data_IF_506989222519
#
_entry.id   IF_506989222519
#
_cell.length_a   1.000
_cell.length_b   1.000
_cell.length_c   1.000
_cell.angle_alpha   90.00
_cell.angle_beta   90.00
_cell.angle_gamma   90.00
#
_symmetry.space_group_name_H-M   'P 1'
#
loop_
_entity.id
_entity.type
_entity.pdbx_description
1 polymer ?
#
# COMPACT_ATOMS: atom_id res chain seq x y z
N UNK A 1 2.84 60.08 59.21
CA UNK A 1 3.33 60.76 57.76
C UNK A 1 2.29 61.04 56.31
N UNK A 2 1.66 62.43 55.84
CA UNK A 2 1.01 62.85 55.00
C UNK A 2 1.90 62.66 53.94
N UNK A 3 1.49 61.55 52.99
CA UNK A 3 1.93 61.65 51.47
C UNK A 3 1.70 62.84 50.72
N UNK A 4 2.05 63.93 50.06
CA UNK A 4 2.04 64.59 49.15
C UNK A 4 0.95 64.53 48.18
N UNK A 5 -0.10 65.40 48.00
CA UNK A 5 -0.93 64.80 47.07
C UNK A 5 -0.50 64.77 45.72
N UNK A 6 0.69 65.76 45.35
CA UNK A 6 1.27 65.73 44.20
C UNK A 6 2.03 64.23 43.79
N UNK A 7 2.46 63.28 44.51
CA UNK A 7 3.23 61.66 44.39
C UNK A 7 1.47 61.09 43.91
N UNK A 8 0.39 61.58 44.62
CA UNK A 8 -0.85 60.41 44.32
C UNK A 8 -0.80 60.69 43.02
N UNK A 9 -1.08 61.81 41.92
CA UNK A 9 -1.68 61.86 40.72
C UNK A 9 -0.51 61.27 39.87
N UNK A 10 0.35 61.54 40.00
CA UNK A 10 1.51 60.80 39.40
C UNK A 10 1.56 59.17 39.37
N UNK A 11 1.18 58.77 40.70
CA UNK A 11 1.06 57.35 40.50
C UNK A 11 -0.11 56.69 39.95
N UNK A 12 -0.94 57.54 39.69
CA UNK A 12 -2.69 57.27 38.80
C UNK A 12 -2.14 57.57 37.83
N UNK A 13 -1.65 58.55 37.41
CA UNK A 13 -1.10 58.51 35.93
C UNK A 13 -0.29 57.38 35.00
N UNK A 14 0.57 57.40 35.93
CA UNK A 14 1.56 55.79 36.16
C UNK A 14 0.90 54.88 35.56
N UNK A 15 0.07 54.33 36.55
CA UNK A 15 -0.18 53.32 36.56
C UNK A 15 -1.77 52.97 35.84
N UNK A 16 -2.30 54.02 34.97
CA UNK A 16 -3.17 54.44 33.92
C UNK A 16 -2.35 53.98 33.09
N UNK A 17 -1.43 54.94 32.28
CA UNK A 17 -0.73 54.63 31.34
C UNK A 17 0.12 53.43 31.21
N UNK A 18 0.17 52.75 31.92
CA UNK A 18 1.21 51.43 32.46
C UNK A 18 -0.72 50.53 31.80
N UNK A 19 -1.65 50.35 32.26
CA UNK A 19 -2.92 49.66 31.77
C UNK A 19 -2.85 49.61 30.54
N UNK A 20 -3.18 51.23 29.84
CA UNK A 20 -3.16 51.38 28.33
C UNK A 20 -2.01 50.79 27.63
N UNK A 21 -1.10 51.17 27.97
CA UNK A 21 0.30 50.06 27.30
C UNK A 21 0.06 48.91 27.18
N UNK A 22 -0.40 48.22 28.48
CA UNK A 22 -0.32 46.57 28.40
C UNK A 22 -1.57 46.17 27.39
N UNK A 23 -2.99 47.09 27.42
CA UNK A 23 -3.75 46.40 26.70
C UNK A 23 -3.72 46.72 25.55
N UNK A 24 -2.90 47.82 24.70
CA UNK A 24 -2.49 48.02 23.97
C UNK A 24 -1.32 46.94 23.26
N UNK A 25 -0.35 46.29 24.18
CA UNK A 25 0.50 45.25 23.87
C UNK A 25 -0.35 43.87 23.59
N UNK A 26 -1.55 43.48 24.55
CA UNK A 26 -1.95 42.50 24.61
C UNK A 26 -2.63 42.31 23.12
N UNK A 27 -3.42 43.20 22.82
CA UNK A 27 -4.28 43.24 21.38
C UNK A 27 -2.98 43.20 20.18
N UNK A 28 -2.26 43.80 20.60
CA UNK A 28 -1.11 43.37 19.07
C UNK A 28 -0.25 41.99 19.07
N UNK A 29 -0.28 41.45 20.54
CA UNK A 29 0.08 40.09 20.50
C UNK A 29 -0.91 39.26 20.08
N UNK A 30 -2.68 39.77 20.00
CA UNK A 30 -3.07 38.65 19.66
C UNK A 30 -3.70 39.26 18.26
N UNK A 31 -3.26 40.22 17.79
CA UNK A 31 -3.27 40.18 15.99
C UNK A 31 -2.52 39.65 15.58
N UNK A 32 -1.09 39.89 15.75
CA UNK A 32 0.14 39.04 15.09
C UNK A 32 -0.23 38.02 15.69
N UNK A 33 -0.85 37.10 16.53
CA UNK A 33 -0.52 35.57 16.42
C UNK A 33 -1.93 35.16 15.71
N UNK A 34 -2.82 36.22 15.28
CA UNK A 34 -3.70 35.48 14.72
C UNK A 34 -3.38 35.41 13.17
N UNK A 35 -2.88 36.92 12.73
CA UNK A 35 -2.02 37.16 11.47
C UNK A 35 -1.42 36.10 10.82
N UNK A 36 -0.24 35.76 12.04
CA UNK A 36 1.01 35.20 11.94
C UNK A 36 1.08 33.99 12.98
N UNK A 37 0.82 33.03 11.60
CA UNK A 37 0.26 31.16 12.77
C UNK A 37 1.37 30.80 12.23
N UNK A 38 2.82 30.78 12.73
CA UNK A 38 4.13 29.85 12.73
C UNK A 38 4.39 28.68 14.06
N UNK A 39 3.80 27.70 13.15
CA UNK A 39 4.15 26.12 13.51
C UNK A 39 5.46 25.85 13.56
N UNK A 40 6.15 25.36 14.57
CA UNK A 40 7.43 24.49 14.37
C UNK A 40 7.35 23.07 15.12
N UNK A 41 7.99 22.48 14.33
CA UNK A 41 7.44 20.84 14.42
C UNK A 41 8.93 20.49 15.83
N UNK A 42 8.52 20.92 17.08
CA UNK A 42 9.45 20.56 18.10
C UNK A 42 9.51 18.94 18.02
N UNK A 43 9.05 18.13 17.14
CA UNK A 43 9.55 16.30 17.44
C UNK A 43 10.59 16.20 16.80
N UNK A 44 11.27 14.75 17.82
CA UNK A 44 12.97 14.67 17.41
C UNK A 44 12.78 14.22 15.88
N UNK A 45 11.56 13.44 15.02
CA UNK A 45 11.42 12.85 13.94
C UNK A 45 10.64 13.83 12.78
N UNK A 46 10.08 15.10 13.52
CA UNK A 46 9.56 15.94 12.33
C UNK A 46 8.22 15.06 12.12
N UNK A 47 7.20 14.77 13.06
CA UNK A 47 6.45 14.01 12.89
C UNK A 47 4.99 15.09 12.18
N UNK A 48 5.28 16.25 12.11
CA UNK A 48 4.00 17.02 12.26
C UNK A 48 4.69 17.86 10.72
N UNK A 49 5.85 17.50 10.03
CA UNK A 49 6.47 17.90 8.71
C UNK A 49 6.05 16.87 7.45
N UNK A 50 5.43 17.23 6.81
CA UNK A 50 5.50 15.97 5.95
C UNK A 50 7.17 16.38 5.03
N UNK A 51 7.23 15.06 4.69
CA UNK A 51 8.53 14.83 3.92
C UNK A 51 8.80 15.73 2.54
N UNK A 52 10.06 15.33 2.18
CA UNK A 52 10.21 16.59 0.96
C UNK A 52 9.75 16.01 -0.36
N UNK A 53 9.74 14.32 -0.03
CA UNK A 53 8.91 13.60 -1.27
C UNK A 53 7.61 13.63 -1.34
N UNK A 54 7.03 14.03 -0.42
CA UNK A 54 5.46 14.46 0.00
C UNK A 54 5.48 15.91 -0.98
N UNK A 55 5.87 16.92 -0.54
CA UNK A 55 5.92 18.08 -0.94
C UNK A 55 6.34 18.05 -2.34
N UNK A 56 7.22 17.31 -2.99
CA UNK A 56 7.32 17.37 -4.27
C UNK A 56 5.68 16.22 -5.17
N UNK A 57 5.53 14.96 -4.68
CA UNK A 57 3.83 14.64 -5.07
C UNK A 57 2.91 15.77 -5.28
N UNK A 58 2.90 16.55 -3.97
CA UNK A 58 1.62 17.63 -3.92
C UNK A 58 1.84 18.55 -4.27
N UNK A 59 2.89 19.01 -4.77
CA UNK A 59 3.31 20.24 -5.74
C UNK A 59 2.86 19.80 -7.21
N UNK A 60 2.65 18.59 -7.52
CA UNK A 60 2.42 18.46 -9.05
C UNK A 60 1.57 18.18 -9.32
N UNK A 61 -0.03 17.93 -8.22
CA UNK A 61 -1.18 17.91 -8.20
C UNK A 61 -1.81 19.02 -9.14
N UNK A 62 -2.29 19.30 -9.94
CA UNK A 62 -2.70 20.44 -10.97
C UNK A 62 -4.75 20.45 -10.76
N UNK A 63 -5.05 19.42 -10.07
CA UNK A 63 -7.05 19.06 -9.97
C UNK A 63 -7.20 19.68 -8.50
N UNK A 64 -8.40 19.77 -8.04
CA UNK A 64 -8.88 19.38 -6.77
C UNK A 64 -8.98 18.08 -6.41
N UNK A 65 -8.46 17.99 -5.25
CA UNK A 65 -8.50 16.39 -4.65
C UNK A 65 -10.23 16.17 -3.60
N UNK A 66 -10.75 15.50 -3.58
CA UNK A 66 -11.79 15.64 -2.67
C UNK A 66 -11.71 14.28 -2.07
N UNK A 67 -11.88 14.50 -0.44
CA UNK A 67 -11.66 13.35 -0.12
C UNK A 67 -13.15 13.37 0.83
N UNK A 68 -13.62 12.21 0.95
CA UNK A 68 -14.69 11.28 2.01
C UNK A 68 -14.45 10.75 2.78
N UNK A 69 -14.53 11.13 4.17
CA UNK A 69 -14.59 10.15 5.27
C UNK A 69 -15.31 9.20 6.17
N UNK A 70 -15.48 8.18 5.59
CA UNK A 70 -16.72 7.24 6.09
C UNK A 70 -16.02 6.93 7.40
N UNK A 71 -16.88 7.26 8.65
CA UNK A 71 -16.44 7.22 9.98
C UNK A 71 -17.45 7.59 10.68
N UNK A 72 -17.54 6.86 11.88
CA UNK A 72 -18.52 7.16 13.06
C UNK A 72 -17.80 8.20 14.01
N UNK A 73 -18.73 9.13 14.27
CA UNK A 73 -18.23 10.44 15.08
C UNK A 73 -16.85 10.25 16.37
N UNK A 74 -17.58 9.10 17.08
CA UNK A 74 -16.96 8.20 18.25
C UNK A 74 -16.86 6.92 17.35
N UNK A 75 -15.65 6.17 18.27
CA UNK A 75 -15.57 4.76 18.46
C UNK A 75 -16.03 4.44 19.63
N UNK A 76 -16.44 3.00 19.46
CA UNK A 76 -16.88 2.40 20.21
C UNK A 76 -16.12 2.21 22.14
N UNK A 77 -15.28 3.13 21.98
CA UNK A 77 -14.04 3.46 23.07
C UNK A 77 -14.15 5.31 23.08
N UNK A 78 -15.11 5.83 22.75
CA UNK A 78 -15.49 6.83 22.80
C UNK A 78 -14.66 8.14 21.94
N UNK A 79 -13.66 7.56 21.44
CA UNK A 79 -12.50 8.15 21.35
C UNK A 79 -13.19 9.51 20.04
N UNK A 80 -12.62 10.41 19.56
CA UNK A 80 -13.16 11.02 18.67
C UNK A 80 -12.57 10.87 17.31
N UNK A 81 -13.11 10.13 16.37
CA UNK A 81 -12.35 9.50 15.08
C UNK A 81 -12.40 10.73 13.97
N UNK A 82 -13.38 11.34 13.63
CA UNK A 82 -13.14 12.64 13.07
C UNK A 82 -12.10 13.16 13.39
N UNK A 83 -11.94 13.93 14.68
CA UNK A 83 -10.76 15.26 15.12
C UNK A 83 -9.43 14.14 14.60
N UNK A 84 -8.82 12.78 14.56
CA UNK A 84 -7.85 11.99 14.16
C UNK A 84 -7.69 12.38 12.81
N UNK A 85 -9.01 12.16 11.79
CA UNK A 85 -8.84 12.15 10.30
C UNK A 85 -8.80 13.51 9.82
N UNK A 86 -9.14 14.43 10.39
CA UNK A 86 -8.97 16.06 10.15
C UNK A 86 -7.31 16.01 10.58
N UNK A 87 -6.79 15.90 11.74
CA UNK A 87 -5.85 16.45 12.19
C UNK A 87 -4.44 15.54 11.14
N UNK A 88 -4.95 14.05 10.70
CA UNK A 88 -3.99 13.95 9.45
C UNK A 88 -3.48 14.32 8.25
N UNK A 89 -5.31 15.06 7.78
CA UNK A 89 -5.16 15.33 6.56
C UNK A 89 -4.99 17.05 6.50
N UNK A 90 -5.00 17.63 8.18
CA UNK A 90 -4.27 19.38 8.23
C UNK A 90 -3.07 19.64 7.43
N UNK A 91 -1.84 18.97 7.77
CA UNK A 91 -0.83 19.56 6.79
C UNK A 91 -0.63 18.89 5.63
N UNK A 92 -1.69 17.97 4.47
CA UNK A 92 -1.66 18.12 3.54
C UNK A 92 -2.61 19.17 2.78
N UNK A 93 -3.68 19.93 3.38
CA UNK A 93 -4.40 20.81 3.08
C UNK A 93 -4.00 22.02 3.28
N UNK A 94 -3.13 22.56 4.24
CA UNK A 94 -2.02 23.44 4.14
C UNK A 94 -1.38 24.04 3.24
N UNK A 95 -0.89 22.96 2.21
CA UNK A 95 -0.03 22.58 0.98
C UNK A 95 -0.54 22.58 -0.43
N UNK A 96 -1.96 22.48 -0.08
CA UNK A 96 -2.78 22.11 -1.31
C UNK A 96 -4.37 22.32 -1.13
N UNK A 97 -4.44 23.64 -1.21
CA UNK A 97 -5.73 24.35 -0.42
C UNK A 97 -7.28 24.03 -1.11
N UNK A 98 -7.06 22.95 -2.34
CA UNK A 98 -7.68 22.65 -3.00
C UNK A 98 -8.00 21.22 -2.29
N UNK A 99 -7.55 20.54 -1.27
CA UNK A 99 -7.61 19.54 -0.98
C UNK A 99 -9.53 19.36 -0.18
N UNK A 100 -9.85 18.85 -0.66
CA UNK A 100 -11.15 18.98 0.67
C UNK A 100 -11.45 17.72 1.17
N UNK A 101 -12.07 18.05 2.33
CA UNK A 101 -12.04 17.27 3.09
C UNK A 101 -14.25 17.37 3.82
N UNK A 102 -14.71 16.15 3.36
CA UNK A 102 -15.96 15.85 3.78
C UNK A 102 -16.04 14.70 4.89
N UNK A 103 -16.61 15.04 5.94
CA UNK A 103 -16.68 13.93 7.15
C UNK A 103 -18.52 13.67 7.07
N UNK A 104 -18.54 12.11 6.79
CA UNK A 104 -19.74 11.55 6.53
C UNK A 104 -19.67 9.82 8.03
N UNK A 105 -20.91 10.07 8.34
CA UNK A 105 -21.48 9.23 9.49
C UNK A 105 -21.78 7.71 8.05
N UNK A 106 -21.36 7.14 8.23
CA UNK A 106 -22.49 5.50 7.62
C UNK A 106 -23.42 4.73 8.03
N UNK A 107 -23.58 5.99 9.22
CA UNK A 107 -25.21 5.36 10.00
C UNK A 107 -26.10 6.27 9.39
N UNK A 108 -25.99 7.87 9.26
CA UNK A 108 -26.51 8.49 8.94
C UNK A 108 -27.22 8.45 7.62
N UNK A 109 -26.04 7.91 6.84
CA UNK A 109 -25.99 8.34 4.96
C UNK A 109 -25.38 6.83 4.82
N UNK A 110 -26.17 5.42 4.81
CA UNK A 110 -25.88 3.92 4.40
C UNK A 110 -26.21 4.21 3.15
N UNK A 111 -26.80 4.66 2.17
CA UNK A 111 -26.72 4.65 0.78
C UNK A 111 -25.84 5.29 0.15
N UNK A 112 -25.22 6.66 0.97
CA UNK A 112 -24.15 6.61 0.21
C UNK A 112 -22.88 6.55 0.36
N UNK A 113 -22.18 5.62 1.21
CA UNK A 113 -22.07 4.74 1.85
C UNK A 113 -21.59 3.39 0.99
N UNK A 114 -23.06 2.70 0.46
CA UNK A 114 -22.86 1.62 0.05
C UNK A 114 -22.27 2.24 -1.65
N UNK A 115 -22.65 2.97 -2.15
CA UNK A 115 -22.85 3.68 -3.84
C UNK A 115 -21.37 3.69 -4.00
N UNK A 116 -20.37 4.67 -2.67
CA UNK A 116 -18.86 4.42 -2.87
C UNK A 116 -18.26 3.64 -2.41
N UNK A 117 -18.70 2.36 -2.17
CA UNK A 117 -18.11 1.02 -2.00
C UNK A 117 -17.26 0.76 -0.84
N UNK A 118 -17.75 1.53 0.64
CA UNK A 118 -17.06 1.34 1.92
C UNK A 118 -17.46 0.16 2.55
N UNK A 119 -16.52 -0.48 2.85
CA UNK A 119 -16.10 -1.66 2.97
C UNK A 119 -15.58 -2.22 4.78
N UNK A 120 -14.61 -0.83 5.24
CA UNK A 120 -13.94 -0.94 6.11
C UNK A 120 -15.00 0.12 7.41
N UNK A 121 -14.46 0.30 8.28
CA UNK A 121 -15.31 0.79 9.86
C UNK A 121 -14.73 2.21 9.66
N UNK A 122 -13.79 2.57 9.16
CA UNK A 122 -13.29 4.04 8.77
C UNK A 122 -12.27 3.76 7.33
N UNK A 123 -13.04 4.35 6.51
CA UNK A 123 -12.28 4.19 5.16
C UNK A 123 -11.99 6.24 4.92
N UNK A 124 -11.53 6.13 4.13
CA UNK A 124 -11.20 7.80 3.02
C UNK A 124 -11.22 7.17 1.74
N UNK A 125 -12.49 7.74 0.92
CA UNK A 125 -12.46 7.84 -0.52
C UNK A 125 -11.85 8.88 -1.09
N UNK A 126 -11.19 8.87 -1.68
CA UNK A 126 -9.93 10.12 -2.49
C UNK A 126 -10.44 10.22 -3.66
N UNK A 127 -10.88 11.15 -4.26
CA UNK A 127 -11.09 11.32 -5.37
C UNK A 127 -10.59 12.84 -6.22
N UNK A 128 -10.08 12.24 -7.24
CA UNK A 128 -8.91 13.26 -8.14
C UNK A 128 -8.87 12.78 -9.67
N UNK A 129 -9.53 13.73 -10.55
CA UNK A 129 -9.74 13.90 -11.75
C UNK A 129 -11.14 12.75 -12.24
N UNK A 130 -11.79 12.48 -11.74
CA UNK A 130 -13.40 11.57 -11.32
C UNK A 130 -12.52 10.06 -10.95
N UNK A 131 -11.34 9.93 -10.71
CA UNK A 131 -10.80 8.62 -10.51
C UNK A 131 -11.09 8.64 -9.27
N UNK A 132 -11.34 7.19 -7.81
CA UNK A 132 -11.54 7.11 -7.10
C UNK A 132 -10.47 6.20 -6.33
N UNK A 133 -9.67 6.12 -5.76
CA UNK A 133 -9.24 5.40 -4.45
C UNK A 133 -9.90 5.11 -3.03
N UNK A 134 -9.26 4.07 -2.27
CA UNK A 134 -9.71 4.07 -0.80
C UNK A 134 -8.77 3.77 0.16
N UNK A 135 -8.32 4.51 1.24
CA UNK A 135 -7.46 4.58 1.82
C UNK A 135 -8.05 4.09 3.24
N UNK A 136 -7.33 3.06 4.02
CA UNK A 136 -8.25 2.42 5.04
C UNK A 136 -6.50 2.68 6.67
N UNK A 137 -5.62 2.51 5.74
CA UNK A 137 -4.51 3.13 6.89
C UNK A 137 -4.28 4.47 6.26
N UNK A 138 -3.92 5.28 7.69
CA UNK A 138 -3.65 6.51 7.69
C UNK A 138 -1.86 6.93 8.12
N UNK A 139 -1.17 6.81 7.01
CA UNK A 139 0.38 6.91 7.19
C UNK A 139 0.14 7.56 6.26
N UNK A 140 1.56 8.37 6.25
CA UNK A 140 1.87 9.40 5.26
C UNK A 140 2.16 8.80 3.71
N UNK A 141 2.82 7.66 4.18
CA UNK A 141 3.22 6.61 3.09
C UNK A 141 1.81 6.12 2.35
N UNK A 142 0.86 5.36 3.04
CA UNK A 142 -0.20 5.05 2.07
C UNK A 142 -0.78 6.42 1.31
N UNK A 143 -1.19 7.69 1.95
CA UNK A 143 -1.57 8.50 1.22
C UNK A 143 -1.39 9.18 0.09
N UNK A 144 -0.09 9.24 0.38
CA UNK A 144 1.07 9.74 -1.16
C UNK A 144 0.75 9.00 -2.26
N UNK A 145 1.14 7.57 -1.35
CA UNK A 145 1.36 6.54 -2.93
C UNK A 145 -0.27 6.70 -3.29
N UNK A 146 -1.43 6.27 -2.91
CA UNK A 146 -2.40 7.04 -3.43
C UNK A 146 -2.79 8.12 -4.26
N UNK A 147 -2.28 9.24 -3.12
CA UNK A 147 -2.23 10.79 -4.22
C UNK A 147 -1.58 10.35 -5.93
N UNK A 148 -0.38 10.10 -5.64
CA UNK A 148 0.74 9.36 -6.66
C UNK A 148 -0.23 8.58 -7.63
N UNK A 149 -0.86 7.32 -7.69
CA UNK A 149 -1.43 6.56 -8.30
C UNK A 149 -2.73 7.43 -9.15
N UNK A 150 -3.63 8.40 -8.45
CA UNK A 150 -4.27 9.20 -8.47
C UNK A 150 -4.00 10.05 -10.03
N UNK A 151 -3.12 10.98 -9.57
CA UNK A 151 -2.50 12.03 -10.14
C UNK A 151 -2.00 11.53 -11.42
N UNK A 152 -1.08 10.90 -11.65
CA UNK A 152 -0.45 10.33 -12.78
C UNK A 152 -1.35 10.02 -13.76
N UNK A 153 -2.62 9.31 -13.55
CA UNK A 153 -3.36 9.25 -14.55
C UNK A 153 -3.45 8.61 -15.69
N UNK A 154 -2.32 7.98 -16.18
CA UNK A 154 -1.55 6.76 -17.01
C UNK A 154 -2.26 5.56 -16.80
N UNK A 155 -3.40 5.39 -17.69
CA UNK A 155 -4.23 4.10 -17.82
C UNK A 155 -3.32 3.22 -18.01
N UNK A 156 -2.62 2.14 -17.09
CA UNK A 156 -1.81 1.24 -17.42
C UNK A 156 -2.79 0.31 -17.92
N UNK A 157 -1.86 0.40 -19.02
CA UNK A 157 -2.68 -0.61 -20.59
C UNK A 157 -2.03 -1.81 -20.03
N UNK A 158 -3.12 -3.01 -19.79
CA UNK A 158 -2.93 -4.30 -19.57
C UNK A 158 -3.06 -5.14 -20.79
N UNK A 159 -2.16 -5.90 -21.40
CA UNK A 159 -2.23 -5.95 -22.53
C UNK A 159 -2.60 -7.78 -22.47
N UNK A 160 -3.57 -8.95 -22.86
CA UNK A 160 -3.61 -9.88 -22.62
C UNK A 160 -3.24 -10.52 -24.75
N UNK A 161 -2.32 -11.24 -24.48
CA UNK A 161 -2.57 -12.64 -25.13
C UNK A 161 -3.59 -12.91 -26.19
N UNK A 162 -4.17 -12.97 -27.12
CA UNK A 162 -5.31 -13.40 -27.79
C UNK A 162 -4.60 -13.94 -29.83
N UNK A 163 -5.38 -15.01 -29.99
CA UNK A 163 -4.95 -15.73 -31.26
C UNK A 163 -4.63 -17.23 -30.92
N UNK A 164 -4.56 -17.83 -29.44
CA UNK A 164 -4.15 -19.07 -29.79
C UNK A 164 -4.81 -20.10 -28.51
N UNK A 165 -6.32 -19.44 -28.20
CA UNK A 165 -7.03 -20.07 -26.95
C UNK A 165 -7.14 -19.71 -25.58
N UNK A 166 -6.16 -18.90 -25.59
CA UNK A 166 -6.06 -17.79 -24.01
C UNK A 166 -6.97 -18.09 -23.23
N UNK A 167 -6.76 -18.00 -22.27
CA UNK A 167 -7.80 -17.27 -21.11
C UNK A 167 -8.16 -15.99 -21.13
N UNK A 168 -9.19 -15.47 -21.43
CA UNK A 168 -9.64 -14.01 -22.07
C UNK A 168 -9.89 -13.22 -20.58
N UNK A 169 -8.99 -12.12 -20.51
CA UNK A 169 -8.93 -11.13 -19.53
C UNK A 169 -10.74 -10.30 -19.55
N UNK A 170 -11.40 -10.52 -20.87
CA UNK A 170 -12.81 -9.99 -20.64
C UNK A 170 -13.71 -10.92 -21.13
N UNK A 171 -13.84 -12.51 -20.86
CA UNK A 171 -14.23 -13.25 -21.13
C UNK A 171 -14.64 -13.75 -20.14
N UNK A 172 -16.35 -14.76 -20.44
CA UNK A 172 -17.41 -14.79 -19.78
C UNK A 172 -17.51 -16.30 -19.45
N UNK A 173 -16.24 -17.12 -19.94
CA UNK A 173 -16.39 -18.42 -19.66
C UNK A 173 -15.80 -18.96 -18.75
N UNK A 174 -16.49 -20.01 -17.94
CA UNK A 174 -15.66 -20.65 -16.39
C UNK A 174 -14.24 -20.29 -16.51
N UNK A 175 -13.16 -20.85 -17.48
CA UNK A 175 -11.69 -20.91 -17.67
C UNK A 175 -11.47 -19.20 -18.18
N UNK A 176 -12.36 -18.42 -17.87
CA UNK A 176 -11.44 -17.01 -18.99
C UNK A 176 -11.61 -16.26 -17.48
N UNK A 177 -10.55 -15.25 -17.29
CA UNK A 177 -10.42 -14.32 -16.58
C UNK A 177 -11.07 -13.35 -16.38
N UNK A 178 -12.18 -13.37 -16.65
CA UNK A 178 -13.41 -12.08 -16.84
C UNK A 178 -13.47 -11.12 -14.97
N UNK A 179 -13.60 -12.20 -14.11
CA UNK A 179 -14.06 -11.69 -13.03
C UNK A 179 -12.63 -10.65 -12.12
N UNK A 180 -11.73 -11.17 -13.18
CA UNK A 180 -10.38 -10.55 -12.68
C UNK A 180 -9.88 -9.35 -13.50
N UNK A 181 -10.45 -9.37 -14.81
CA UNK A 181 -9.84 -8.32 -15.55
C UNK A 181 -11.30 -7.08 -15.05
N UNK A 182 -12.02 -7.42 -14.60
CA UNK A 182 -13.16 -6.53 -14.11
C UNK A 182 -12.59 -6.01 -12.88
N UNK A 183 -11.87 -6.33 -12.23
CA UNK A 183 -11.42 -6.01 -11.27
C UNK A 183 -10.27 -5.09 -11.18
N UNK A 184 -9.42 -5.18 -12.24
CA UNK A 184 -8.47 -4.13 -12.46
C UNK A 184 -9.29 -3.41 -13.28
N UNK A 185 -9.93 -3.06 -14.20
CA UNK A 185 -11.07 -1.88 -14.39
C UNK A 185 -11.50 -1.47 -13.68
N UNK A 186 -12.08 -1.59 -12.66
CA UNK A 186 -12.44 -1.10 -11.32
C UNK A 186 -11.45 -0.14 -10.57
N UNK A 187 -10.01 -1.30 -10.47
CA UNK A 187 -8.93 -0.28 -10.15
C UNK A 187 -8.24 0.59 -10.97
N UNK A 188 -8.70 0.98 -11.94
CA UNK A 188 -8.27 1.63 -13.18
C UNK A 188 -7.47 1.33 -13.97
N UNK A 189 -7.03 0.25 -14.22
CA UNK A 189 -6.59 -0.39 -15.32
C UNK A 189 -7.06 -0.55 -16.96
N UNK A 190 -6.78 -0.02 -17.90
CA UNK A 190 -6.93 -0.63 -18.95
C UNK A 190 -6.92 -1.74 -19.61
N UNK A 191 -7.52 -2.66 -19.66
CA UNK A 191 -7.60 -3.94 -20.54
C UNK A 191 -7.95 -4.23 -22.35
N UNK A 192 -7.03 -4.60 -22.89
CA UNK A 192 -6.90 -4.92 -24.14
C UNK A 192 -6.29 -6.02 -24.97
N UNK A 193 -6.89 -6.85 -26.00
CA UNK A 193 -5.95 -7.97 -26.26
C UNK A 193 -4.94 -7.12 -27.30
N UNK A 194 -3.84 -8.50 -27.22
CA UNK A 194 -3.06 -7.71 -28.27
C UNK A 194 -3.22 -9.68 -29.04
N UNK A 195 -3.02 -9.55 -30.60
CA UNK A 195 -2.51 -10.63 -31.12
C UNK A 195 -1.48 -10.52 -32.22
N UNK A 196 -0.54 -11.46 -31.66
CA UNK A 196 1.17 -11.39 -32.20
C UNK A 196 0.91 -11.65 -33.48
N UNK A 197 0.29 -12.84 -33.97
CA UNK A 197 0.14 -12.94 -35.35
C UNK A 197 -0.02 -12.24 -36.42
N UNK A 198 -1.04 -10.85 -36.11
CA UNK A 198 -1.42 -9.67 -36.93
C UNK A 198 -0.84 -8.48 -36.32
N UNK A 199 -0.57 -8.68 -35.41
CA UNK A 199 0.41 -6.80 -35.04
C UNK A 199 1.74 -6.78 -35.53
N UNK A 200 2.33 -5.82 -35.84
CA UNK A 200 3.79 -5.79 -36.29
C UNK A 200 4.71 -5.82 -34.96
N UNK A 201 4.42 -5.32 -34.22
CA UNK A 201 5.50 -5.54 -32.93
C UNK A 201 4.10 -4.88 -31.40
N UNK A 202 4.47 -5.56 -30.47
CA UNK A 202 4.25 -5.36 -29.40
C UNK A 202 3.83 -3.27 -28.80
N UNK A 203 2.54 -3.19 -28.49
CA UNK A 203 2.17 -1.49 -28.29
C UNK A 203 3.30 -1.01 -27.12
N UNK A 204 3.83 0.17 -27.89
CA UNK A 204 4.60 0.66 -26.69
C UNK A 204 4.25 1.20 -24.97
N UNK A 205 3.41 1.26 -25.61
CA UNK A 205 2.03 1.66 -24.34
C UNK A 205 1.83 0.91 -23.04
N UNK A 206 2.24 -0.63 -23.66
CA UNK A 206 1.74 -1.43 -22.73
C UNK A 206 2.66 -1.57 -21.67
N UNK A 207 1.82 -1.27 -20.28
CA UNK A 207 2.65 -1.70 -19.16
C UNK A 207 2.23 -2.57 -18.35
N UNK A 208 1.81 -3.74 -18.91
CA UNK A 208 1.77 -5.23 -18.57
C UNK A 208 1.29 -6.25 -19.50
N UNK A 209 2.13 -6.92 -20.38
CA UNK A 209 1.64 -8.45 -21.18
C UNK A 209 1.05 -9.43 -20.09
N UNK A 210 0.09 -10.08 -20.23
CA UNK A 210 -0.36 -11.10 -19.43
C UNK A 210 -0.75 -12.56 -20.99
N UNK A 211 -0.10 -13.79 -20.43
CA UNK A 211 0.17 -14.63 -21.09
C UNK A 211 -0.06 -15.77 -20.51
N UNK A 212 -1.80 -15.85 -20.71
CA UNK A 212 -2.83 -17.04 -19.78
C UNK A 212 -3.21 -18.28 -20.39
N UNK A 213 -1.98 -18.92 -20.08
CA UNK A 213 -2.34 -20.52 -20.94
C UNK A 213 -2.57 -20.94 -22.51
N UNK A 214 -1.68 -19.95 -23.55
CA UNK A 214 -2.19 -20.56 -24.69
C UNK A 214 -2.65 -21.90 -25.09
N UNK A 215 -3.56 -22.48 -25.80
CA UNK A 215 -4.21 -23.88 -26.17
C UNK A 215 -3.38 -24.14 -27.36
N UNK A 216 -2.71 -23.43 -28.45
CA UNK A 216 -2.45 -23.70 -29.38
C UNK A 216 -0.55 -22.97 -29.96
N UNK A 217 -0.17 -23.69 -30.42
CA UNK A 217 1.71 -23.18 -30.69
C UNK A 217 1.87 -21.50 -30.98
N UNK A 218 2.14 -21.17 -30.35
CA UNK A 218 3.02 -20.16 -31.15
C UNK A 218 4.14 -20.13 -32.00
N UNK A 219 3.87 -19.19 -32.80
CA UNK A 219 5.27 -19.26 -33.77
C UNK A 219 6.49 -18.57 -33.31
N UNK A 220 7.16 -18.73 -34.03
CA UNK A 220 8.78 -18.29 -33.20
C UNK A 220 9.16 -16.60 -33.82
N UNK A 221 8.01 -16.32 -34.88
CA UNK A 221 8.47 -14.79 -35.26
C UNK A 221 7.71 -14.51 -34.03
N UNK A 222 6.41 -14.74 -33.51
CA UNK A 222 5.87 -14.11 -32.80
C UNK A 222 6.45 -14.15 -30.90
N UNK A 223 6.87 -15.34 -30.62
CA UNK A 223 8.19 -15.34 -29.73
C UNK A 223 8.84 -14.52 -29.86
N UNK A 224 9.47 -14.02 -31.01
CA UNK A 224 10.81 -13.11 -31.21
C UNK A 224 10.24 -11.66 -30.65
N UNK A 225 8.92 -11.26 -30.81
CA UNK A 225 8.31 -10.21 -30.44
C UNK A 225 7.82 -10.12 -28.97
N UNK A 226 7.86 -11.60 -28.37
CA UNK A 226 7.84 -11.08 -27.03
C UNK A 226 9.01 -10.58 -26.43
N UNK A 227 10.01 -11.73 -26.72
CA UNK A 227 11.57 -11.68 -26.04
C UNK A 227 11.93 -10.12 -26.50
N UNK A 228 11.37 -9.38 -27.76
CA UNK A 228 12.12 -7.97 -28.11
C UNK A 228 11.12 -7.03 -26.90
N UNK A 229 9.94 -7.53 -26.87
CA UNK A 229 9.19 -6.71 -25.40
C UNK A 229 9.79 -6.63 -24.04
N UNK A 230 10.37 -7.78 -23.99
CA UNK A 230 11.34 -8.00 -22.29
C UNK A 230 12.27 -8.13 -22.65
N UNK A 231 13.33 -8.00 -23.48
CA UNK A 231 14.09 -7.06 -23.59
C UNK A 231 14.56 -5.13 -23.33
N UNK A 232 13.23 -4.96 -23.87
CA UNK A 232 13.27 -3.70 -23.74
C UNK A 232 12.57 -3.36 -22.33
N UNK A 233 12.47 -4.19 -21.24
CA UNK A 233 11.99 -3.93 -19.82
C UNK A 233 10.82 -4.00 -19.56
N UNK A 234 10.08 -4.34 -20.57
CA UNK A 234 8.23 -4.85 -20.66
C UNK A 234 8.11 -5.79 -19.40
N UNK A 235 6.97 -5.27 -18.37
CA UNK A 235 6.42 -6.24 -17.60
C UNK A 235 5.72 -7.75 -18.29
N UNK A 236 6.03 -8.44 -17.32
CA UNK A 236 4.70 -9.86 -17.99
C UNK A 236 4.67 -10.40 -16.14
N UNK A 237 2.79 -10.59 -16.75
CA UNK A 237 2.17 -12.03 -16.05
C UNK A 237 2.32 -12.82 -16.73
N UNK A 238 2.97 -14.20 -16.40
CA UNK A 238 3.18 -15.32 -17.29
C UNK A 238 2.54 -16.57 -16.22
N UNK A 239 0.79 -16.98 -16.60
CA UNK A 239 0.29 -17.94 -15.86
C UNK A 239 0.24 -19.10 -17.02
N UNK A 240 0.84 -20.04 -16.67
CA UNK A 240 1.19 -21.66 -17.03
C UNK A 240 0.82 -22.62 -16.93
N UNK A 241 -0.02 -23.83 -16.97
CA UNK A 241 -0.47 -24.57 -16.90
C UNK A 241 0.63 -26.17 -16.98
N UNK A 242 0.42 -27.39 -16.25
CA UNK A 242 1.43 -28.06 -16.36
C UNK A 242 1.68 -28.84 -17.83
N UNK A 243 1.39 -29.14 -18.81
CA UNK A 243 1.62 -29.12 -20.17
C UNK A 243 0.77 -29.25 -21.14
N UNK A 244 1.08 -28.62 -22.62
CA UNK A 244 2.65 -28.52 -23.36
C UNK A 244 2.99 -26.89 -23.04
N UNK A 245 3.98 -26.41 -23.03
CA UNK A 245 4.79 -24.93 -23.29
C UNK A 245 4.06 -24.35 -24.39
N UNK A 246 3.48 -24.72 -25.17
CA UNK A 246 3.14 -23.97 -27.01
C UNK A 246 3.76 -23.59 -27.47
N UNK A 247 5.03 -23.91 -27.27
CA UNK A 247 6.33 -23.06 -28.44
C UNK A 247 7.39 -21.22 -27.21
N UNK A 248 6.71 -21.26 -25.94
CA UNK A 248 7.11 -20.48 -25.28
C UNK A 248 8.44 -20.78 -24.19
N UNK A 249 9.34 -22.39 -24.24
CA UNK A 249 10.50 -22.63 -24.23
C UNK A 249 11.52 -21.20 -24.27
N UNK A 250 12.06 -20.55 -25.82
CA UNK A 250 12.53 -19.87 -25.50
C UNK A 250 12.76 -18.55 -24.52
N UNK A 251 11.50 -18.24 -24.28
CA UNK A 251 11.10 -17.34 -23.12
C UNK A 251 11.17 -17.91 -22.13
N UNK A 252 10.96 -18.66 -21.91
CA UNK A 252 11.39 -19.51 -20.47
C UNK A 252 12.77 -19.82 -20.07
N UNK A 253 14.06 -20.31 -21.27
CA UNK A 253 15.25 -20.10 -21.33
C UNK A 253 15.78 -18.72 -20.99
N UNK A 254 15.05 -17.89 -21.33
CA UNK A 254 15.64 -16.22 -21.32
C UNK A 254 15.52 -15.65 -19.83
N UNK A 255 14.35 -15.88 -19.23
CA UNK A 255 14.13 -16.06 -17.68
C UNK A 255 14.49 -16.69 -16.88
N UNK A 256 15.72 -17.80 -17.43
CA UNK A 256 16.42 -18.63 -16.21
C UNK A 256 15.27 -19.66 -15.49
N UNK A 257 14.27 -20.29 -15.84
CA UNK A 257 12.87 -20.83 -15.70
C UNK A 257 13.18 -22.62 -15.84
N UNK A 258 13.44 -23.14 -14.99
CA UNK A 258 12.86 -24.80 -14.78
C UNK A 258 11.57 -25.18 -15.12
N UNK A 259 11.19 -25.37 -15.96
CA UNK A 259 9.14 -25.50 -15.84
C UNK A 259 9.54 -27.08 -15.99
N UNK A 260 9.50 -27.70 -14.89
CA UNK A 260 9.40 -28.78 -14.28
C UNK A 260 8.05 -29.95 -14.71
N UNK A 261 7.78 -31.03 -15.61
CA UNK A 261 6.80 -31.39 -15.91
C UNK A 261 6.13 -32.22 -14.98
N UNK A 262 4.73 -32.46 -15.05
CA UNK A 262 3.95 -32.96 -13.24
C UNK A 262 2.73 -32.01 -13.22
N UNK A 263 2.26 -32.40 -12.14
CA UNK A 263 1.28 -32.42 -11.49
C UNK A 263 1.47 -32.18 -9.64
N UNK A 264 1.04 -30.86 -9.08
CA UNK A 264 1.47 -30.93 -7.24
C UNK A 264 0.17 -31.31 -7.17
N UNK A 265 0.64 -32.44 -5.85
CA UNK A 265 -0.38 -33.21 -5.00
C UNK A 265 -0.13 -32.89 -3.44
N UNK A 266 -1.17 -32.15 -2.94
CA UNK A 266 -1.48 -31.25 -1.58
C UNK A 266 -2.49 -32.10 -1.32
N UNK A 267 -2.16 -33.69 -0.07
CA UNK A 267 -2.89 -34.08 0.55
C UNK A 267 -3.91 -33.09 1.86
N UNK A 268 -3.67 -31.74 1.81
CA UNK A 268 -4.44 -31.07 2.51
C UNK A 268 -5.48 -30.64 1.94
N UNK A 269 -5.39 -30.27 0.39
CA UNK A 269 -6.75 -30.15 0.08
C UNK A 269 -8.16 -30.61 0.43
N UNK A 270 -7.57 -32.29 0.10
CA UNK A 270 -9.07 -33.25 0.61
C UNK A 270 -9.11 -33.42 2.05
N UNK A 271 -8.13 -33.41 2.92
CA UNK A 271 -8.19 -33.43 4.41
C UNK A 271 -8.63 -32.08 4.93
N UNK A 272 -8.37 -31.17 4.48
CA UNK A 272 -9.16 -29.65 5.23
C UNK A 272 -10.21 -29.09 4.14
N UNK A 273 -10.51 -29.31 2.92
CA UNK A 273 -10.98 -28.81 2.41
C UNK A 273 -12.47 -29.86 1.45
N UNK A 274 -12.00 -31.15 1.08
CA UNK A 274 -13.00 -32.07 0.72
C UNK A 274 -12.91 -31.57 -0.86
N UNK A 275 -11.62 -31.25 -1.02
CA UNK A 275 -11.69 -30.89 -2.76
C UNK A 275 -10.39 -31.91 -3.37
N UNK A 276 -10.04 -31.73 -4.56
CA UNK A 276 -9.19 -32.85 -5.39
C UNK A 276 -8.06 -32.77 -4.66
N UNK A 277 -6.89 -33.67 -4.70
CA UNK A 277 -5.28 -33.65 -3.83
C UNK A 277 -4.97 -32.79 -5.04
N UNK A 278 -5.11 -32.91 -6.69
CA UNK A 278 -4.71 -32.48 -7.42
C UNK A 278 -4.89 -30.69 -7.03
N UNK A 279 -5.29 -29.96 -6.22
CA UNK A 279 -5.30 -28.80 -5.58
C UNK A 279 -4.21 -28.46 -4.47
N UNK A 280 -3.38 -27.61 -4.86
CA UNK A 280 -2.28 -26.69 -3.96
C UNK A 280 -3.16 -26.05 -3.37
N UNK A 281 -2.39 -25.76 -2.71
CA UNK A 281 -3.49 -25.08 -0.82
C UNK A 281 -1.78 -23.92 -0.87
N UNK A 282 -2.14 -22.63 -1.30
CA UNK A 282 -1.23 -21.51 -0.50
C UNK A 282 -1.82 -21.25 0.91
N UNK A 283 -0.94 -20.91 2.00
CA UNK A 283 -1.11 -20.81 3.48
C UNK A 283 -0.10 -19.64 3.71
N UNK A 284 -0.11 -19.01 4.63
CA UNK A 284 0.78 -18.01 4.98
C UNK A 284 1.66 -18.07 5.26
N UNK A 285 2.02 -19.84 5.98
CA UNK A 285 3.45 -20.33 5.71
C UNK A 285 4.19 -20.86 4.84
N UNK A 286 3.53 -20.53 3.56
CA UNK A 286 3.91 -20.82 2.07
C UNK A 286 4.13 -19.73 1.50
N UNK A 287 3.90 -18.41 2.25
CA UNK A 287 4.08 -17.25 0.93
C UNK A 287 5.14 -16.92 1.73
N UNK A 288 6.20 -16.75 0.22
CA UNK A 288 7.31 -15.60 0.94
C UNK A 288 7.46 -14.04 1.09
N UNK A 289 8.76 -13.72 1.88
CA UNK A 289 8.15 -12.53 2.70
C UNK A 289 8.31 -11.21 0.91
N UNK A 290 7.18 -10.67 0.27
CA UNK A 290 7.53 -10.14 -0.66
C UNK A 290 6.18 -9.00 -0.56
N UNK A 291 6.09 -8.19 -1.60
CA UNK A 291 5.14 -6.70 -1.60
C UNK A 291 3.63 -6.97 -2.47
N UNK A 292 4.08 -8.78 -3.24
CA UNK A 292 2.83 -8.92 -3.28
C UNK A 292 1.96 -9.94 -2.80
N UNK A 293 2.56 -10.61 -1.59
CA UNK A 293 2.05 -11.98 -0.51
C UNK A 293 2.09 -11.00 0.88
N UNK A 294 2.74 -9.29 0.97
CA UNK A 294 2.05 -9.17 2.59
C UNK A 294 1.32 -8.67 3.27
N UNK A 295 -0.12 -8.58 2.00
CA UNK A 295 -0.92 -8.21 2.35
C UNK A 295 -2.18 -9.60 2.61
N UNK A 296 -1.45 -10.52 2.77
CA UNK A 296 -2.63 -11.74 2.20
C UNK A 296 -2.72 -12.15 3.81
N UNK A 297 -4.24 -12.61 4.17
CA UNK A 297 -4.34 -13.45 4.84
C UNK A 297 -5.08 -14.21 5.06
N UNK A 298 -5.76 -14.83 3.93
CA UNK A 298 -6.64 -16.14 3.39
C UNK A 298 -5.93 -16.75 2.37
N UNK A 299 -6.18 -18.40 2.54
CA UNK A 299 -5.12 -19.55 1.95
C UNK A 299 -5.91 -19.00 0.29
N UNK A 300 -4.55 -19.38 -0.60
CA UNK A 300 -5.25 -19.21 -1.88
C UNK A 300 -5.33 -20.84 -2.41
N UNK A 301 -5.57 -20.60 -3.56
CA UNK A 301 -6.20 -22.54 -3.93
C UNK A 301 -5.78 -22.50 -5.63
N UNK A 302 -5.09 -23.42 -5.75
CA UNK A 302 -4.19 -23.44 -7.23
C UNK A 302 -4.72 -24.95 -7.77
N UNK A 303 -5.44 -25.57 -8.35
CA UNK A 303 -5.84 -26.67 -9.22
C UNK A 303 -4.75 -27.04 -10.51
N UNK A 304 -4.57 -27.65 -10.23
CA UNK A 304 -3.43 -28.84 -10.99
C UNK A 304 -2.19 -27.78 -11.57
N UNK A 305 -1.95 -27.07 -10.52
CA UNK A 305 -0.18 -26.36 -10.48
C UNK A 305 0.87 -27.35 -10.69
N UNK A 306 1.72 -27.10 -11.64
CA UNK A 306 3.18 -27.52 -12.07
C UNK A 306 4.50 -26.70 -10.88
N UNK A 307 5.34 -27.53 -10.70
CA UNK A 307 6.63 -26.68 -9.98
C UNK A 307 7.13 -26.11 -11.55
N UNK A 308 7.91 -24.57 -10.31
CA UNK A 308 8.40 -24.25 -11.12
C UNK A 308 10.11 -23.69 -10.12
N UNK A 309 11.21 -23.84 -11.15
CA UNK A 309 12.30 -23.59 -10.37
C UNK A 309 13.04 -22.42 -11.02
N UNK A 310 14.40 -22.20 -10.83
CA UNK A 310 15.14 -20.79 -11.28
C UNK A 310 16.48 -21.53 -11.74
N UNK A 311 17.32 -20.92 -12.25
CA UNK A 311 18.66 -20.93 -12.52
C UNK A 311 19.09 -19.53 -11.64
N UNK A 312 20.15 -19.73 -11.11
CA UNK A 312 20.43 -18.13 -10.43
C UNK A 312 21.29 -17.35 -11.30
N UNK A 313 21.40 -16.51 -11.77
CA UNK A 313 21.98 -15.50 -12.77
C UNK A 313 22.12 -14.27 -11.73
N UNK A 314 23.61 -13.71 -12.46
CA UNK A 314 23.05 -11.79 -12.42
C UNK A 314 22.41 -11.18 -12.63
N UNK A 315 21.64 -11.68 -14.15
CA UNK A 315 20.35 -10.92 -15.02
C UNK A 315 19.35 -10.80 -14.38
N UNK A 316 18.82 -11.69 -13.30
CA UNK A 316 17.78 -11.47 -12.54
C UNK A 316 17.58 -11.96 -11.03
N UNK A 317 16.95 -11.06 -10.26
CA UNK A 317 16.64 -12.23 -8.61
C UNK A 317 15.48 -11.96 -8.59
N UNK A 318 15.42 -13.27 -8.94
CA UNK A 318 14.31 -14.45 -8.68
C UNK A 318 13.90 -14.72 -6.83
N UNK A 319 12.80 -14.57 -6.64
CA UNK A 319 12.37 -14.81 -5.42
C UNK A 319 11.36 -16.05 -5.49
N UNK A 320 10.69 -16.79 -4.98
CA UNK A 320 9.68 -17.32 -4.72
C UNK A 320 8.72 -16.41 -4.15
N UNK A 321 7.08 -16.95 -4.71
CA UNK A 321 5.94 -16.27 -3.96
C UNK A 321 5.33 -17.06 -3.18
N UNK A 322 5.23 -18.22 -3.90
CA UNK A 322 4.07 -19.17 -3.20
C UNK A 322 4.71 -20.51 -3.26
N UNK A 323 5.06 -20.86 -2.05
CA UNK A 323 4.82 -22.54 -2.03
C UNK A 323 4.02 -23.28 -1.39
N UNK A 324 4.08 -24.32 -1.95
CA UNK A 324 2.94 -25.27 -1.37
C UNK A 324 3.31 -26.89 -1.04
N UNK A 325 2.37 -27.28 -0.76
CA UNK A 325 2.70 -28.77 -0.91
C UNK A 325 3.61 -29.61 0.20
N UNK A 326 4.20 -29.11 1.35
CA UNK A 326 4.68 -28.99 2.35
C UNK A 326 4.78 -31.23 2.83
N UNK A 327 3.67 -31.40 2.80
CA UNK A 327 3.68 -32.65 2.73
C UNK A 327 3.29 -33.54 1.53
N UNK A 328 3.61 -33.12 0.48
CA UNK A 328 2.22 -33.56 -0.53
C UNK A 328 3.97 -33.61 -1.88
N UNK A 329 3.92 -33.75 -3.02
CA UNK A 329 4.88 -33.81 -4.07
C UNK A 329 4.53 -33.75 -5.53
N UNK A 330 5.36 -33.54 -6.39
CA UNK A 330 5.02 -34.04 -7.63
C UNK A 330 4.76 -34.90 -8.47
N UNK A 331 3.24 -35.30 -8.68
CA UNK A 331 3.48 -36.56 -9.47
C UNK A 331 3.28 -36.15 -10.75
N UNK A 332 4.23 -37.05 -11.65
CA UNK A 332 4.85 -37.22 -12.84
C UNK A 332 4.06 -37.63 -14.04
N UNK A 333 3.46 -39.08 -13.24
CA UNK A 333 2.76 -39.87 -14.07
C UNK A 333 0.70 -39.33 -14.06
N UNK A 334 -0.10 -40.52 -14.16
CA UNK A 334 -1.08 -40.08 -13.93
C UNK A 334 -1.80 -39.17 -13.46
N UNK A 335 -2.50 -38.35 -13.55
CA UNK A 335 -3.73 -37.87 -12.23
C UNK A 335 -4.43 -38.35 -11.92
N UNK A 336 -5.62 -39.16 -13.02
CA UNK A 336 -6.71 -39.44 -13.01
C UNK A 336 -6.45 -41.08 -12.13
N UNK A 337 -7.39 -40.91 -10.62
CA UNK A 337 -7.24 -42.06 -9.89
C UNK A 337 -6.77 -41.62 -8.65
N UNK A 338 -6.57 -42.57 -7.68
CA UNK A 338 -6.45 -42.95 -6.14
C UNK A 338 -4.36 -42.22 -6.54
N UNK A 339 -3.88 -41.34 -5.97
CA UNK A 339 -2.80 -40.61 -6.01
C UNK A 339 -1.90 -41.18 -4.97
N UNK A 340 -1.11 -41.69 -5.26
CA UNK A 340 -0.12 -42.46 -4.06
C UNK A 340 1.31 -41.73 -4.61
N UNK A 341 2.28 -41.32 -3.61
CA UNK A 341 4.04 -40.98 -4.04
C UNK A 341 4.47 -42.21 -4.61
N UNK A 342 5.36 -42.30 -5.36
CA UNK A 342 6.55 -43.39 -5.91
C UNK A 342 8.03 -42.49 -5.79
N UNK A 343 8.45 -43.07 -5.04
CA UNK A 343 9.92 -42.63 -4.43
C UNK A 343 10.84 -42.70 -5.98
N UNK A 344 10.26 -43.24 -7.19
CA UNK A 344 10.96 -43.59 -8.00
C UNK A 344 10.79 -42.60 -9.04
N UNK A 345 10.01 -41.78 -8.98
CA UNK A 345 9.31 -40.62 -10.43
C UNK A 345 9.29 -39.37 -9.53
N UNK A 346 8.53 -39.58 -8.64
CA UNK A 346 7.99 -38.27 -7.96
C UNK A 346 8.75 -37.33 -7.01
N UNK A 347 8.67 -35.93 -6.99
CA UNK A 347 9.09 -35.18 -6.62
C UNK A 347 8.84 -34.95 -4.79
N UNK A 348 8.91 -35.00 -3.93
CA UNK A 348 8.50 -34.40 -2.92
C UNK A 348 8.40 -33.48 -2.57
N UNK A 349 7.61 -32.41 -1.80
CA UNK A 349 8.10 -31.15 -1.60
C UNK A 349 8.46 -30.81 -0.32
N UNK A 350 8.47 -29.65 -0.10
CA UNK A 350 7.50 -28.43 -0.63
C UNK A 350 8.02 -27.49 -1.93
N UNK A 351 6.78 -27.65 -2.49
CA UNK A 351 6.94 -27.10 -4.28
C UNK A 351 6.99 -25.48 -4.35
N UNK A 352 7.67 -25.12 -5.00
CA UNK A 352 7.37 -23.38 -5.57
C UNK A 352 6.95 -23.46 -7.13
N UNK A 353 5.13 -22.81 -6.80
CA UNK A 353 4.46 -22.61 -8.08
C UNK A 353 4.13 -21.41 -8.34
N UNK A 354 5.22 -20.38 -7.92
CA UNK A 354 4.98 -19.19 -8.16
C UNK A 354 6.63 -18.33 -8.36
N UNK A 355 7.09 -17.87 -8.82
CA UNK A 355 8.47 -16.74 -8.40
C UNK A 355 8.38 -15.77 -9.12
N UNK A 356 8.60 -14.52 -8.28
CA UNK A 356 8.85 -13.29 -9.13
C UNK A 356 10.49 -13.13 -9.83
N UNK A 357 10.64 -12.40 -10.85
CA UNK A 357 11.64 -11.91 -10.97
C UNK A 357 12.34 -10.69 -11.59
N UNK A 358 12.92 -10.02 -10.91
CA UNK A 358 13.49 -8.41 -11.21
C UNK A 358 14.46 -8.49 -11.69
N UNK A 359 14.49 -7.08 -12.53
CA UNK A 359 15.96 -6.52 -13.27
C UNK A 359 16.06 -5.39 -13.17
N UNK A 360 16.83 -4.54 -13.19
CA UNK A 360 17.07 -3.28 -14.24
C UNK A 360 17.05 -2.70 -15.62
N UNK A 361 16.54 -2.46 -16.54
CA UNK A 361 16.32 -2.12 -17.65
C UNK A 361 16.58 -0.95 -17.78
N UNK A 362 17.53 -0.05 -18.44
CA UNK A 362 17.46 1.62 -19.19
C UNK A 362 17.28 2.05 -18.00
N UNK A 363 17.66 1.88 -16.47
CA UNK A 363 16.99 2.60 -15.47
C UNK A 363 16.03 2.68 -14.98
N UNK A 364 15.16 1.69 -15.21
CA UNK A 364 13.86 1.48 -15.08
C UNK A 364 13.51 -0.04 -14.33
N UNK A 365 13.09 -0.15 -13.68
CA UNK A 365 12.58 -1.89 -13.09
C UNK A 365 11.77 -2.72 -14.15
N UNK A 366 11.77 -3.32 -14.22
CA UNK A 366 11.58 -4.63 -14.66
C UNK A 366 10.58 -5.80 -13.96
N UNK A 367 10.29 -6.01 -13.88
CA UNK A 367 9.01 -7.05 -13.12
C UNK A 367 8.17 -8.32 -13.92
N UNK A 368 8.56 -9.50 -13.31
CA UNK A 368 7.88 -10.81 -14.11
C UNK A 368 7.23 -11.22 -13.22
N UNK A 369 6.17 -11.53 -13.20
CA UNK A 369 5.95 -12.83 -12.28
C UNK A 369 5.29 -14.06 -13.26
N UNK A 370 5.64 -15.53 -13.09
CA UNK A 370 5.77 -16.48 -13.31
C UNK A 370 4.56 -17.42 -11.99
N UNK A 371 3.53 -18.35 -12.80
CA UNK A 371 3.01 -18.99 -12.25
C UNK A 371 2.67 -20.33 -12.74
N UNK A 372 3.17 -21.48 -12.05
CA UNK A 372 2.57 -22.55 -12.31
C UNK A 372 1.39 -23.09 -12.70
N UNK A 373 0.02 -21.82 -12.49
CA UNK A 373 -1.30 -22.26 -12.68
C UNK A 373 -1.98 -21.22 -13.43
N UNK A 374 -2.30 -21.12 -14.05
CA UNK A 374 -3.65 -20.32 -14.50
C UNK A 374 -5.16 -19.90 -14.90
N UNK A 375 -5.42 -21.12 -13.72
CA UNK A 375 -7.06 -21.57 -13.49
C UNK A 375 -7.31 -20.61 -11.87
N UNK A 376 -6.07 -20.60 -10.99
CA UNK A 376 -6.32 -19.48 -9.86
C UNK A 376 -7.35 -18.26 -10.31
N UNK A 377 -6.57 -17.45 -11.37
CA UNK A 377 -7.63 -16.51 -11.42
C UNK A 377 -9.01 -16.63 -12.49
N UNK A 378 -9.16 -17.66 -12.52
CA UNK A 378 -10.58 -18.27 -13.65
C UNK A 378 -11.59 -17.42 -12.92
N UNK A 379 -12.47 -17.39 -13.82
CA UNK A 379 -13.79 -17.12 -13.31
C UNK A 379 -14.34 -17.91 -12.16
N UNK A 380 -14.01 -19.42 -12.80
CA UNK A 380 -14.28 -20.46 -11.01
C UNK A 380 -13.63 -20.73 -9.95
N UNK A 381 -11.92 -19.73 -10.24
CA UNK A 381 -11.53 -19.80 -8.98
C UNK A 381 -10.98 -18.81 -8.56
N UNK A 382 -11.55 -17.47 -9.15
CA UNK A 382 -10.77 -16.30 -8.43
C UNK A 382 -11.45 -16.08 -7.15
N UNK A 383 -12.73 -16.28 -6.73
CA UNK A 383 -13.45 -16.38 -5.39
C UNK A 383 -13.19 -17.14 -4.45
N UNK A 384 -11.99 -18.00 -4.83
CA UNK A 384 -11.67 -18.74 -3.62
C UNK A 384 -10.83 -18.33 -2.90
N UNK A 385 -11.05 -17.97 -1.45
CA UNK A 385 -9.74 -17.32 -0.64
C UNK A 385 -9.43 -15.96 -0.80
N UNK A 386 -7.91 -16.19 -0.92
CA UNK A 386 -7.20 -14.60 -1.40
C UNK A 386 -6.74 -14.47 -3.05
N UNK A 387 -7.64 -15.29 -3.58
CA UNK A 387 -6.96 -15.67 -4.97
C UNK A 387 -7.21 -14.07 -5.77
N UNK A 388 -8.30 -13.21 -5.46
CA UNK A 388 -8.45 -12.34 -6.70
C UNK A 388 -7.48 -10.98 -5.44
N UNK A 389 -7.43 -11.42 -4.72
CA UNK A 389 -6.12 -10.29 -3.71
C UNK A 389 -4.71 -10.35 -4.35
N UNK A 390 -4.47 -11.78 -3.94
CA UNK A 390 -3.12 -11.88 -4.96
C UNK A 390 -3.15 -11.78 -6.17
N UNK A 391 -4.00 -11.96 -7.36
CA UNK A 391 -3.97 -11.20 -8.57
C UNK A 391 -4.26 -9.86 -8.68
N UNK A 392 -4.96 -9.01 -7.88
CA UNK A 392 -4.57 -7.53 -7.70
C UNK A 392 -3.59 -6.99 -7.20
N UNK A 393 -2.83 -7.88 -6.23
CA UNK A 393 -1.71 -7.41 -5.68
C UNK A 393 -0.51 -7.44 -7.25
N UNK A 394 -0.19 -8.90 -7.74
CA UNK A 394 0.48 -8.77 -8.68
C UNK A 394 0.36 -7.86 -9.87
N UNK A 395 -0.75 -7.49 -10.41
CA UNK A 395 -1.18 -6.26 -11.40
C UNK A 395 -0.62 -5.04 -10.36
N UNK A 396 -0.75 -4.96 -9.63
CA UNK A 396 -0.51 -3.46 -8.68
C UNK A 396 1.11 -3.43 -8.96
N UNK A 397 1.55 -4.58 -8.59
CA UNK A 397 3.51 -4.35 -8.18
C UNK A 397 4.38 -4.97 -9.88
N UNK A 398 4.06 -5.82 -10.68
CA UNK A 398 4.25 -5.44 -11.93
C UNK A 398 4.02 -4.29 -12.62
N UNK A 399 3.50 -3.52 -12.66
CA UNK A 399 2.79 -2.04 -12.98
C UNK A 399 3.02 -1.49 -11.82
N UNK A 400 3.70 -1.29 -10.52
CA UNK A 400 4.02 0.13 -9.96
C UNK A 400 5.34 -0.09 -10.03
N UNK A 401 5.20 1.64 -10.18
CA UNK A 401 6.25 2.62 -10.35
C UNK A 401 7.24 2.03 -8.70
N UNK A 402 8.66 1.95 -9.51
CA UNK A 402 9.91 1.96 -8.20
C UNK A 402 10.17 4.03 -7.84
N UNK A 403 9.21 4.88 -8.92
CA UNK A 403 9.24 5.88 -8.20
C UNK A 403 8.39 6.23 -7.22
N UNK A 404 7.48 5.41 -6.75
CA UNK A 404 7.16 5.53 -5.37
C UNK A 404 7.66 5.39 -4.27
N UNK A 405 8.88 6.48 -4.44
CA UNK A 405 9.82 6.43 -2.90
C UNK A 405 9.39 5.61 -2.30
N UNK A 406 10.33 5.39 -1.26
CA UNK A 406 10.22 4.28 -0.61
C UNK A 406 10.16 5.58 0.98
N UNK A 407 8.68 6.04 1.27
CA UNK A 407 8.74 7.40 2.23
C UNK A 407 9.11 6.01 3.39
N UNK A 408 10.20 5.82 3.48
CA UNK A 408 10.59 4.78 5.27
C UNK A 408 10.12 5.41 5.83
N UNK A 409 8.99 4.41 6.74
CA UNK A 409 7.97 5.16 7.73
C UNK A 409 9.30 5.50 8.99
N UNK A 410 9.28 6.87 9.53
CA UNK A 410 9.84 7.37 10.04
C UNK A 410 9.49 6.63 11.49
N UNK A 411 10.37 5.83 12.20
CA UNK A 411 10.11 5.26 13.56
C UNK A 411 9.93 6.27 14.44
N UNK A 412 8.94 5.58 15.25
CA UNK A 412 8.26 6.47 16.40
C UNK A 412 9.23 6.23 17.34
N UNK A 413 10.43 7.02 17.52
CA UNK A 413 11.00 7.40 18.73
C UNK A 413 10.48 7.61 19.82
N UNK A 414 9.57 8.62 19.70
CA UNK A 414 8.63 9.69 20.93
C UNK A 414 7.58 8.61 21.48
N UNK A 415 7.62 7.69 20.87
CA UNK A 415 5.99 6.50 21.48
C UNK A 415 6.28 6.26 23.05
N UNK A 416 7.34 6.39 23.58
CA UNK A 416 7.28 6.27 24.84
C UNK A 416 8.28 6.94 25.33
N UNK A 417 8.02 7.90 26.96
CA UNK A 417 8.81 8.65 27.34
C UNK A 417 9.43 8.18 28.59
N UNK A 418 10.76 7.53 28.33
CA UNK A 418 11.42 6.85 28.94
C UNK A 418 12.34 8.42 29.62
N UNK A 419 11.94 8.82 31.25
CA UNK A 419 12.96 9.62 31.39
C UNK A 419 14.00 8.93 32.84
N UNK A 420 14.93 8.82 32.23
CA UNK A 420 15.85 8.15 33.42
C UNK A 420 15.38 8.68 34.63
N UNK A 421 15.69 8.40 36.20
CA UNK A 421 15.11 8.36 37.49
C UNK A 421 15.53 9.65 38.18
N UNK A 422 16.89 9.81 37.55
CA UNK A 422 16.84 11.04 38.20
C UNK A 422 16.79 12.55 37.32
N UNK A 423 15.75 12.34 36.13
CA UNK A 423 15.06 13.58 35.78
C UNK A 423 14.20 13.64 36.21
N UNK A 424 13.53 12.58 36.37
CA UNK A 424 12.25 12.38 37.19
C UNK A 424 12.50 12.91 38.74
N UNK A 425 13.44 12.40 39.33
CA UNK A 425 13.77 13.40 40.73
C UNK A 425 13.71 14.78 40.73
N UNK A 426 14.79 15.16 39.53
CA UNK A 426 14.88 16.45 39.09
C UNK A 426 13.51 17.35 39.14
N UNK A 427 12.86 16.76 38.52
CA UNK A 427 11.50 16.92 38.19
C UNK A 427 10.71 17.68 39.17
N UNK A 428 10.17 16.10 39.94
CA UNK A 428 9.72 16.24 41.19
C UNK A 428 9.84 17.31 42.31
N UNK A 429 11.39 17.68 42.54
CA UNK A 429 12.17 18.45 43.96
C UNK A 429 11.94 19.76 43.39
N UNK A 430 11.81 19.89 41.92
CA UNK A 430 11.92 21.46 41.23
C UNK A 430 10.48 22.19 41.32
N UNK A 431 9.09 21.18 41.55
CA UNK A 431 8.29 21.28 41.63
C UNK A 431 7.78 21.42 43.00
N UNK A 432 8.21 20.55 43.88
CA UNK A 432 7.70 20.07 45.50
C UNK A 432 8.50 21.27 46.12
N UNK A 433 10.01 21.94 46.04
CA UNK A 433 10.23 22.45 47.00
C UNK A 433 11.16 23.71 46.10
N UNK A 434 11.72 23.41 45.03
CA UNK A 434 12.01 24.91 44.36
C UNK A 434 11.20 26.27 43.61
N UNK A 435 9.80 25.40 43.42
CA UNK A 435 8.49 26.21 43.00
C UNK A 435 8.07 26.89 44.04
N UNK A 436 7.49 26.44 45.40
CA UNK A 436 7.23 26.98 46.59
C UNK A 436 8.01 27.60 47.37
N UNK A 437 9.56 27.20 47.48
CA UNK A 437 10.15 27.75 47.44
C UNK A 437 10.47 29.83 47.09
N UNK A 438 10.31 29.74 46.01
CA UNK A 438 10.50 30.92 44.86
C UNK A 438 9.44 31.77 45.26
N UNK A 439 7.83 30.96 45.75
CA UNK A 439 6.93 32.01 45.78
C UNK A 439 6.88 32.63 47.13
N UNK A 440 7.50 31.70 47.98
CA UNK A 440 8.04 32.48 49.50
C UNK A 440 8.68 33.19 49.84
N UNK A 441 10.04 33.27 48.69
CA UNK A 441 11.24 33.88 48.90
C UNK A 441 10.29 35.41 48.16
N UNK A 442 9.73 35.17 46.84
CA UNK A 442 8.82 36.61 46.64
C UNK A 442 7.86 37.00 47.62
N UNK A 443 7.25 36.58 48.09
CA UNK A 443 6.47 37.04 49.02
C UNK A 443 6.91 37.10 50.26
N UNK A 444 8.16 37.22 50.72
CA UNK A 444 8.85 37.80 51.77
C UNK A 444 9.79 38.75 51.31
N UNK A 445 10.02 39.21 50.24
CA UNK A 445 11.11 40.12 49.92
C UNK A 445 9.78 41.34 49.10
N UNK A 446 8.40 40.94 48.92
CA UNK A 446 8.14 41.89 48.41
C UNK A 446 7.11 42.42 50.09
N UNK A 447 6.85 41.29 50.81
CA UNK A 447 6.59 41.86 52.32
C UNK A 447 7.63 43.20 52.96
N UNK A 448 9.12 42.55 52.82
CA UNK A 448 10.12 43.51 53.09
C UNK A 448 10.26 44.91 52.82
N UNK A 449 9.92 45.19 51.31
CA UNK A 449 9.73 46.24 50.85
C UNK A 449 9.09 46.96 51.04
N UNK A 450 7.58 46.08 51.55
CA UNK A 450 6.69 47.10 51.96
C UNK A 450 6.64 47.46 53.43
N UNK A 451 7.77 46.72 53.63
CA UNK A 451 7.82 47.22 55.13
C UNK A 451 8.42 48.22 55.14
N UNK A 452 9.72 48.35 54.42
CA UNK A 452 10.70 49.39 54.02
C UNK A 452 10.04 50.85 53.41
N UNK A 453 9.32 50.84 52.89
CA UNK A 453 8.12 51.84 52.47
C UNK A 453 7.09 52.47 53.46
#
# INVERSE_FOLDING_TARGET
>A
MSFPRGRRLQLFVHDGLFAVLLVALVTLLAYLAHEHRVERDLTQAGRNTLSATTLDVLGRLDAPVRITAYAMAKDTRGDNVHRRIENFLRPYQRIVPSLSLTLVDPRERPKAAAAAGVRAPVELVVEYKRRTEHLTEFTEQAFVNLLMRLARGAERLVLWLDGHGERKLIGVANHDLGDFGRQLVQKGFRVNSVNLATAQEMPANAALLLIASPQTGVTAAEVQKIRRYLADGGNLLWLIDPEPLRGFQPVAEELGLVLMPGVVVDPRATEDFGASPAFAVGTTAGYSPHAVTATLNLNTLFPYSREIGTIESDEWRATPLVEVAPRGWVETGSVDGALAFDNNRDIPGPVTIAVALERTVNDKAQRIAVFGNASFLSNTYVGNGGNLDLGVNLANWLVGDDDLITIQPRASADSRLEMGQFALYLIAFSFLFVLPFAFVITGAVIWWRRRKR
#
